data_IF_557054646889
#
_entry.id   IF_557054646889
#
_cell.length_a   1.000
_cell.length_b   1.000
_cell.length_c   1.000
_cell.angle_alpha   90.00
_cell.angle_beta   90.00
_cell.angle_gamma   90.00
#
_symmetry.space_group_name_H-M   'P 1'
#
loop_
_entity.id
_entity.type
_entity.pdbx_description
1 polymer ?
#
# COMPACT_ATOMS: atom_id res chain seq x y z
N UNK A 1 -0.10 1.87 -7.00
CA UNK A 1 0.69 1.78 -5.52
C UNK A 1 1.77 2.85 -4.95
N UNK A 2 1.65 3.03 -4.38
CA UNK A 2 2.54 4.54 -4.00
C UNK A 2 3.67 4.19 -3.58
N UNK A 3 4.84 4.34 -3.95
CA UNK A 3 6.37 4.25 -3.28
C UNK A 3 6.33 4.48 -2.01
N UNK A 4 6.96 3.56 -1.85
CA UNK A 4 6.98 3.79 0.44
C UNK A 4 8.44 3.80 0.27
N UNK A 5 9.19 4.86 1.04
CA UNK A 5 10.11 4.79 1.48
C UNK A 5 10.89 4.70 2.83
N UNK A 6 11.08 3.14 2.98
CA UNK A 6 11.32 2.93 4.58
C UNK A 6 12.19 3.40 5.20
N UNK A 7 11.54 3.54 6.91
CA UNK A 7 12.36 4.23 7.97
C UNK A 7 13.45 3.32 8.66
N UNK A 8 14.13 3.78 9.05
CA UNK A 8 14.88 3.34 10.52
C UNK A 8 13.54 2.36 11.09
N UNK A 9 14.16 1.23 11.66
CA UNK A 9 13.32 -0.35 11.99
C UNK A 9 12.46 0.65 13.58
N UNK A 10 11.57 0.67 13.60
CA UNK A 10 11.05 1.00 15.23
C UNK A 10 11.91 -0.15 16.50
N UNK A 11 12.41 1.53 17.68
CA UNK A 11 13.32 0.92 18.24
C UNK A 11 12.45 0.00 19.24
N UNK A 12 11.17 -0.17 19.29
CA UNK A 12 10.77 -1.13 20.12
C UNK A 12 10.37 -2.35 19.78
N UNK A 13 10.80 -2.83 18.15
CA UNK A 13 11.02 -3.91 17.53
C UNK A 13 12.25 -4.70 17.35
N UNK A 14 13.38 -3.39 17.59
CA UNK A 14 14.60 -3.90 17.53
C UNK A 14 14.69 -4.63 19.17
N UNK A 15 14.43 -3.72 20.26
CA UNK A 15 14.44 -3.93 21.63
C UNK A 15 14.13 -5.36 21.58
N UNK A 16 12.68 -5.45 21.01
CA UNK A 16 11.99 -6.98 21.18
C UNK A 16 12.69 -7.96 20.62
N UNK A 17 13.69 -7.64 19.71
CA UNK A 17 14.21 -9.11 18.94
C UNK A 17 15.92 -8.97 19.67
N UNK A 18 16.75 -8.05 20.11
CA UNK A 18 17.44 -8.31 20.84
C UNK A 18 17.39 -9.12 22.18
N UNK A 19 16.14 -8.94 22.98
CA UNK A 19 15.82 -10.38 23.96
C UNK A 19 16.52 -11.24 24.04
N UNK A 20 17.10 -11.92 22.34
CA UNK A 20 17.57 -13.43 21.83
C UNK A 20 18.57 -13.53 23.08
N UNK A 21 18.29 -14.88 23.67
CA UNK A 21 19.43 -15.24 24.01
C UNK A 21 19.15 -17.07 23.96
N UNK A 22 20.39 -17.88 24.98
CA UNK A 22 20.32 -19.29 24.61
C UNK A 22 18.94 -20.01 24.93
N UNK A 23 18.01 -19.51 25.66
CA UNK A 23 17.05 -20.65 26.18
C UNK A 23 15.57 -19.97 24.81
N UNK A 24 16.01 -19.07 23.90
CA UNK A 24 14.67 -18.45 23.58
C UNK A 24 15.37 -17.27 22.45
N UNK A 25 14.62 -17.53 21.03
CA UNK A 25 15.05 -16.61 19.89
C UNK A 25 14.02 -16.00 19.17
N UNK A 26 13.62 -14.62 19.16
CA UNK A 26 12.56 -14.03 18.50
C UNK A 26 12.21 -14.91 16.51
N UNK A 27 11.10 -14.81 16.68
CA UNK A 27 10.49 -15.39 15.34
C UNK A 27 9.25 -14.71 15.41
N UNK A 28 8.68 -14.42 13.86
CA UNK A 28 7.86 -13.97 13.56
C UNK A 28 6.72 -14.62 14.21
N UNK A 29 6.09 -15.87 14.55
CA UNK A 29 5.28 -16.54 15.27
C UNK A 29 5.35 -16.11 17.02
N UNK A 30 6.27 -16.00 17.22
CA UNK A 30 6.25 -14.91 18.57
C UNK A 30 5.95 -13.72 19.09
N UNK A 31 6.04 -13.06 17.52
CA UNK A 31 5.96 -11.38 17.59
C UNK A 31 4.34 -11.55 18.07
N UNK A 32 4.10 -10.87 18.92
CA UNK A 32 2.91 -10.60 20.03
C UNK A 32 2.45 -9.74 20.77
N UNK A 33 1.13 -8.93 21.24
CA UNK A 33 1.33 -8.22 22.03
C UNK A 33 1.84 -6.60 21.51
N UNK A 34 2.25 -5.71 22.66
CA UNK A 34 3.14 -4.55 22.18
C UNK A 34 4.37 -4.24 21.16
N UNK A 35 4.88 -5.32 20.95
CA UNK A 35 6.10 -5.42 19.73
C UNK A 35 5.10 -5.42 18.96
N UNK A 36 3.98 -6.28 18.42
CA UNK A 36 3.41 -6.29 17.47
C UNK A 36 2.99 -5.66 16.72
N UNK A 37 1.95 -4.67 17.90
CA UNK A 37 1.38 -3.01 17.34
C UNK A 37 1.75 -2.11 17.30
N UNK A 38 2.81 -2.06 17.78
CA UNK A 38 4.09 -1.00 17.81
C UNK A 38 4.64 -0.93 16.37
N UNK A 39 5.10 -2.00 16.02
CA UNK A 39 5.23 -2.19 15.02
C UNK A 39 4.49 -2.34 13.64
N UNK A 40 3.05 -2.59 13.53
CA UNK A 40 2.15 -2.45 12.65
C UNK A 40 1.67 -0.70 12.96
N UNK A 41 1.93 0.12 14.04
CA UNK A 41 1.47 1.39 13.66
C UNK A 41 2.87 2.13 13.26
N UNK A 42 3.62 1.62 13.16
CA UNK A 42 5.34 2.54 13.05
C UNK A 42 5.23 1.79 11.03
N UNK A 43 4.38 0.73 10.54
CA UNK A 43 4.36 0.70 9.38
C UNK A 43 2.89 1.31 8.56
N UNK A 44 2.08 1.45 8.90
CA UNK A 44 0.62 2.02 8.97
C UNK A 44 1.36 3.95 8.79
N UNK A 45 2.29 4.25 9.82
CA UNK A 45 2.43 5.89 9.63
C UNK A 45 3.72 5.79 8.56
N UNK A 46 4.26 4.84 8.28
CA UNK A 46 5.47 5.29 7.34
C UNK A 46 4.79 5.29 5.88
N UNK A 47 3.69 4.26 5.92
CA UNK A 47 2.99 4.38 4.79
C UNK A 47 1.89 5.64 4.04
N UNK A 48 2.02 6.34 5.41
CA UNK A 48 1.01 7.73 5.47
C UNK A 48 -0.33 7.04 5.17
N UNK A 49 -0.52 5.81 6.22
CA UNK A 49 -1.96 4.74 6.59
C UNK A 49 -2.67 4.49 5.48
N UNK A 50 -1.90 4.62 4.25
CA UNK A 50 -2.67 3.95 2.99
C UNK A 50 -2.70 2.33 2.62
N UNK A 51 -2.98 1.76 2.36
CA UNK A 51 -2.65 0.16 1.81
C UNK A 51 -1.66 0.18 1.00
N UNK A 52 -0.38 -0.91 1.57
CA UNK A 52 0.47 -0.78 0.25
C UNK A 52 0.74 -1.03 -1.05
N UNK A 53 -0.74 -1.68 -0.90
CA UNK A 53 -1.13 -2.26 -2.40
C UNK A 53 -2.13 -1.34 -3.66
N UNK A 54 -3.59 -1.24 -2.52
CA UNK A 54 -4.78 -0.61 -3.04
C UNK A 54 -4.84 0.80 -2.28
N UNK A 55 -4.02 1.05 -1.83
CA UNK A 55 -4.03 2.39 -1.60
C UNK A 55 -5.50 2.79 -0.51
N UNK A 56 -6.16 1.50 0.03
CA UNK A 56 -6.97 2.41 0.71
C UNK A 56 -6.76 2.39 2.25
N UNK A 57 -7.37 3.56 2.91
CA UNK A 57 -7.25 3.73 4.30
C UNK A 57 -7.20 2.53 4.97
N UNK A 58 -5.91 2.21 5.83
CA UNK A 58 -5.75 1.13 7.15
C UNK A 58 -6.09 1.38 8.01
N UNK A 59 -7.23 0.36 8.61
CA UNK A 59 -7.82 0.72 10.31
C UNK A 59 -7.22 -0.17 10.83
N UNK A 60 -6.77 0.07 12.40
CA UNK A 60 -6.38 -0.75 13.02
C UNK A 60 -7.08 -1.72 13.25
N UNK A 61 -8.20 -2.02 13.46
CA UNK A 61 -8.50 -3.34 13.38
C UNK A 61 -9.15 -4.52 12.08
N UNK A 62 -8.50 -3.72 10.65
CA UNK A 62 -9.02 -4.12 9.07
C UNK A 62 -7.76 -3.79 8.83
N UNK A 63 -6.43 -4.68 9.28
CA UNK A 63 -5.34 -4.38 8.81
C UNK A 63 -4.50 -5.19 9.13
N UNK A 64 -3.28 -5.62 8.41
CA UNK A 64 -2.34 -7.21 8.67
C UNK A 64 -0.95 -6.14 8.41
N UNK A 65 0.42 -7.01 8.82
CA UNK A 65 1.94 -6.98 7.95
C UNK A 65 1.66 -8.01 7.41
N UNK A 66 1.81 -7.11 6.32
CA UNK A 66 2.31 -7.95 5.25
C UNK A 66 3.64 -8.49 5.04
N UNK A 67 4.22 -9.39 4.46
CA UNK A 67 5.40 -9.75 4.02
C UNK A 67 5.50 -9.62 2.61
N UNK A 68 6.47 -8.63 1.81
CA UNK A 68 6.15 -8.62 0.28
C UNK A 68 6.77 -9.62 -0.25
N UNK A 69 8.18 -10.26 -0.20
CA UNK A 69 8.37 -11.83 0.06
C UNK A 69 7.93 -12.91 1.10
N UNK A 70 7.16 -13.18 0.51
CA UNK A 70 6.58 -14.63 1.24
C UNK A 70 7.39 -15.50 2.39
N UNK A 71 6.97 -15.50 4.07
CA UNK A 71 7.35 -16.75 5.01
C UNK A 71 7.62 -17.79 4.49
N UNK A 72 6.74 -18.35 3.90
CA UNK A 72 7.28 -19.86 3.40
C UNK A 72 8.25 -19.97 2.52
N UNK A 73 8.81 -18.92 1.90
CA UNK A 73 10.44 -19.11 0.93
C UNK A 73 11.32 -19.13 1.85
N UNK A 74 12.29 -20.20 2.34
CA UNK A 74 13.32 -20.04 3.25
C UNK A 74 14.36 -19.30 3.41
N UNK A 75 14.74 -18.33 2.33
CA UNK A 75 15.73 -17.47 2.60
C UNK A 75 15.32 -16.46 2.65
N UNK A 76 13.91 -15.88 3.28
CA UNK A 76 13.23 -14.82 4.16
C UNK A 76 13.84 -14.83 4.99
N UNK A 77 14.18 -13.66 6.28
CA UNK A 77 13.87 -13.62 7.28
C UNK A 77 12.94 -12.62 7.44
N UNK A 78 11.77 -13.89 8.12
CA UNK A 78 10.59 -13.10 8.51
C UNK A 78 10.49 -12.23 9.34
N UNK A 79 11.51 -11.60 9.91
CA UNK A 79 11.72 -10.20 10.65
C UNK A 79 12.40 -9.37 10.28
N UNK A 80 12.92 -9.54 8.72
CA UNK A 80 13.32 -8.16 8.35
C UNK A 80 12.34 -6.77 7.98
N UNK A 81 12.60 -6.17 8.84
CA UNK A 81 11.50 -4.85 8.57
C UNK A 81 11.48 -4.06 6.80
N UNK A 82 12.56 -4.35 6.21
CA UNK A 82 12.79 -3.85 4.89
C UNK A 82 11.75 -4.81 4.15
N UNK A 83 11.76 -6.23 4.37
CA UNK A 83 10.63 -6.81 3.58
C UNK A 83 9.22 -6.76 4.89
N UNK A 84 8.96 -6.09 5.26
CA UNK A 84 7.52 -5.34 6.15
C UNK A 84 6.99 -4.53 5.54
N UNK A 85 5.73 -4.62 5.65
CA UNK A 85 4.91 -3.62 5.25
C UNK A 85 3.22 -3.80 5.90
N UNK A 86 2.33 -2.95 5.63
CA UNK A 86 1.05 -2.85 5.79
C UNK A 86 0.09 -2.91 4.95
N UNK A 87 -1.25 -4.19 4.58
CA UNK A 87 -2.07 -4.16 4.03
C UNK A 87 -3.45 -4.15 4.75
N UNK A 88 -4.53 -3.80 4.13
CA UNK A 88 -5.46 -4.31 4.40
C UNK A 88 -6.67 -5.19 4.29
N UNK A 89 -7.73 -5.75 4.47
CA UNK A 89 -8.41 -6.62 4.59
C UNK A 89 -8.31 -7.67 5.23
N UNK A 90 -7.70 -7.49 6.50
CA UNK A 90 -7.68 -8.58 7.76
C UNK A 90 -9.15 -9.29 8.03
N UNK A 91 -10.23 -8.51 8.23
CA UNK A 91 -11.60 -8.76 7.61
C UNK A 91 -12.39 -8.94 6.81
N UNK A 92 -12.46 -10.01 6.30
CA UNK A 92 -13.11 -10.65 5.13
C UNK A 92 -14.42 -10.96 5.39
N UNK A 93 -15.74 -10.01 5.02
CA UNK A 93 -16.90 -10.68 5.16
C UNK A 93 -17.46 -11.62 4.44
N UNK A 94 -18.52 -12.56 4.72
CA UNK A 94 -18.97 -13.27 3.85
C UNK A 94 -19.35 -13.08 2.30
N UNK A 95 -19.03 -13.39 1.10
CA UNK A 95 -19.36 -13.09 -0.59
C UNK A 95 -18.30 -11.82 -0.51
N UNK A 96 -17.41 -11.13 0.13
CA UNK A 96 -16.39 -9.96 -0.24
C UNK A 96 -15.19 -10.65 -0.73
N UNK A 97 -14.62 -9.83 -1.77
CA UNK A 97 -13.81 -10.22 -2.88
C UNK A 97 -12.28 -9.90 -2.13
N UNK A 98 -11.75 -11.15 -2.10
CA UNK A 98 -10.22 -11.05 -1.55
C UNK A 98 -9.48 -10.02 -2.88
N UNK A 99 -8.51 -9.13 -1.88
CA UNK A 99 -7.45 -8.64 -2.57
C UNK A 99 -6.48 -8.71 -2.18
N UNK A 100 -5.26 -7.70 -2.64
CA UNK A 100 -3.70 -7.22 -1.70
C UNK A 100 -3.17 -7.97 -1.33
N UNK A 101 -2.82 -8.27 0.31
CA UNK A 101 -2.09 -9.29 0.53
C UNK A 101 -2.59 -10.28 1.00
N UNK A 102 -4.25 -10.37 1.29
CA UNK A 102 -5.08 -11.52 1.78
C UNK A 102 -5.53 -12.30 0.15
N UNK A 103 -5.35 -11.89 -0.95
CA UNK A 103 -5.73 -12.47 -2.57
C UNK A 103 -3.83 -13.05 -2.80
N UNK A 104 -3.06 -12.23 -2.35
CA UNK A 104 -1.35 -12.55 -3.10
C UNK A 104 -1.31 -13.75 -1.78
N UNK A 105 -1.36 -13.98 -0.99
CA UNK A 105 -1.00 -15.09 -0.14
C UNK A 105 0.31 -15.35 -0.25
N UNK A 106 0.76 -16.39 -0.70
CA UNK A 106 1.84 -16.91 -1.21
C UNK A 106 2.50 -16.52 -2.48
N UNK A 107 2.19 -15.95 -2.75
CA UNK A 107 2.47 -15.90 -4.27
C UNK A 107 3.53 -14.71 -4.57
N UNK A 108 4.38 -14.89 -5.09
CA UNK A 108 5.76 -13.90 -5.20
C UNK A 108 6.59 -14.31 -6.10
N UNK A 109 7.18 -13.64 -7.45
CA UNK A 109 7.87 -13.37 -8.46
C UNK A 109 8.56 -12.33 -8.20
N UNK A 110 10.06 -12.25 -8.31
CA UNK A 110 10.58 -11.52 -8.35
C UNK A 110 10.52 -10.88 -9.56
N UNK A 111 10.35 -10.97 -10.75
CA UNK A 111 10.38 -10.26 -11.80
C UNK A 111 8.68 -10.36 -12.16
N UNK A 112 7.86 -10.58 -11.54
CA UNK A 112 6.15 -10.28 -11.84
C UNK A 112 5.66 -9.46 -10.98
N UNK A 113 6.23 -9.10 -10.18
CA UNK A 113 5.34 -8.88 -8.90
C UNK A 113 6.15 -7.55 -8.21
N UNK A 114 5.04 -6.48 -9.12
CA UNK A 114 5.76 -5.02 -8.64
C UNK A 114 6.18 -4.93 -7.57
N UNK A 115 7.20 -3.92 -6.46
CA UNK A 115 7.24 -3.46 -5.48
C UNK A 115 6.88 -2.27 -5.01
N UNK A 116 6.40 -2.02 -3.96
CA UNK A 116 6.09 -1.02 -3.43
C UNK A 116 6.99 0.28 -3.02
N UNK A 117 8.16 -0.80 -2.94
CA UNK A 117 9.28 -0.28 -1.98
C UNK A 117 10.14 -0.08 -3.63
N UNK A 118 10.18 -0.26 -4.46
CA UNK A 118 10.98 0.33 -5.96
C UNK A 118 10.38 1.63 -6.21
N UNK A 119 11.03 2.86 -6.17
CA UNK A 119 10.30 4.33 -6.62
C UNK A 119 10.10 4.51 -8.01
N UNK A 120 10.32 3.37 -8.68
CA UNK A 120 9.97 3.88 -10.03
C UNK A 120 8.16 3.28 -10.08
N UNK A 121 7.58 2.71 -8.97
CA UNK A 121 6.30 1.61 -8.94
C UNK A 121 5.04 2.26 -9.43
N UNK A 122 5.24 3.63 -9.08
CA UNK A 122 4.19 4.51 -9.27
C UNK A 122 3.67 4.83 -10.77
N UNK A 123 4.44 4.86 -11.93
CA UNK A 123 4.75 4.79 -12.99
C UNK A 123 4.61 3.73 -13.88
N UNK A 124 4.51 2.37 -13.28
CA UNK A 124 3.93 1.05 -13.82
C UNK A 124 2.57 0.94 -13.74
N UNK A 125 1.72 1.81 -13.51
CA UNK A 125 -0.21 1.61 -13.61
C UNK A 125 -0.42 2.98 -14.13
N UNK A 126 -1.48 2.98 -14.72
CA UNK A 126 -2.24 3.60 -15.18
C UNK A 126 -3.69 3.85 -14.82
N UNK A 127 -4.87 4.93 -14.45
CA UNK A 127 -5.74 4.69 -14.11
C UNK A 127 -6.69 5.74 -15.05
N UNK A 128 -8.15 5.34 -15.18
CA UNK A 128 -9.63 6.07 -15.77
C UNK A 128 -10.54 6.85 -14.86
N UNK A 129 -11.14 7.77 -15.33
CA UNK A 129 -12.05 8.44 -14.47
C UNK A 129 -13.01 7.34 -13.98
N UNK A 130 -13.33 6.02 -14.48
CA UNK A 130 -14.50 4.78 -13.94
C UNK A 130 -13.55 4.35 -12.44
N UNK A 131 -12.19 4.81 -12.45
CA UNK A 131 -11.43 4.03 -11.49
C UNK A 131 -10.89 2.85 -12.12
N UNK A 132 -10.45 2.30 -13.14
CA UNK A 132 -10.00 1.04 -13.78
C UNK A 132 -8.81 1.44 -13.27
N UNK A 133 -7.87 0.70 -13.13
CA UNK A 133 -6.51 0.17 -13.46
C UNK A 133 -5.44 -0.62 -14.21
N UNK A 134 -5.00 -0.34 -15.36
CA UNK A 134 -3.88 -0.78 -16.13
C UNK A 134 -2.62 -0.52 -16.07
N UNK A 135 -1.79 -2.11 -16.58
CA UNK A 135 -0.62 -1.51 -17.14
C UNK A 135 -0.25 -0.05 -17.94
N UNK A 136 0.93 0.68 -17.26
CA UNK A 136 1.00 1.49 -18.32
C UNK A 136 2.08 0.81 -19.33
N UNK A 137 2.50 0.08 -19.93
CA UNK A 137 2.82 -0.46 -21.06
C UNK A 137 2.36 -2.12 -20.88
N UNK A 138 0.99 -2.29 -22.35
CA UNK A 138 0.47 -3.51 -22.27
C UNK A 138 1.52 -5.07 -22.35
N UNK A 139 3.04 -4.15 -22.68
CA UNK A 139 3.85 -5.43 -22.64
C UNK A 139 4.51 -5.74 -21.26
N UNK A 140 4.08 -4.47 -20.03
CA UNK A 140 4.72 -4.95 -19.19
C UNK A 140 3.76 -5.81 -18.22
N UNK A 141 4.26 -7.25 -18.31
CA UNK A 141 3.97 -8.47 -17.74
C UNK A 141 3.95 -8.41 -15.90
N UNK A 142 4.99 -7.61 -15.34
CA UNK A 142 4.88 -7.27 -14.61
C UNK A 142 3.86 -6.73 -13.77
N UNK A 143 3.48 -5.32 -13.73
CA UNK A 143 2.58 -4.92 -14.09
C UNK A 143 0.86 -5.88 -14.02
N UNK A 144 0.58 -6.63 -14.93
CA UNK A 144 -0.31 -7.28 -15.18
C UNK A 144 -0.37 -7.78 -14.30
N UNK A 145 0.62 -8.83 -13.89
CA UNK A 145 0.62 -10.23 -13.03
C UNK A 145 0.60 -9.31 -11.83
N UNK A 146 1.07 -8.69 -11.19
CA UNK A 146 0.79 -7.72 -9.82
C UNK A 146 -0.60 -7.42 -9.84
N UNK A 147 -1.62 -6.69 -11.00
CA UNK A 147 -2.84 -6.10 -10.62
C UNK A 147 -3.71 -7.71 -10.83
N UNK A 148 -3.58 -8.17 -11.32
CA UNK A 148 -4.10 -9.60 -11.49
C UNK A 148 -3.83 -10.59 -10.03
N UNK A 149 -2.81 -10.91 -9.28
CA UNK A 149 -2.26 -11.30 -8.43
C UNK A 149 -2.93 -10.45 -6.67
N UNK A 150 -2.72 -9.40 -6.87
CA UNK A 150 -3.30 -8.60 -6.19
C UNK A 150 -4.38 -7.88 -6.00
N UNK A 151 -5.70 -8.24 -7.19
CA UNK A 151 -6.94 -8.21 -7.71
C UNK A 151 -6.78 -6.67 -7.26
N UNK A 152 -6.07 -5.75 -8.45
CA UNK A 152 -6.53 -4.44 -8.04
C UNK A 152 -7.42 -4.08 -9.14
N UNK A 153 -7.57 -4.80 -9.86
CA UNK A 153 -8.60 -4.09 -11.03
C UNK A 153 -9.80 -4.90 -10.66
N UNK A 154 -10.48 -5.31 -9.50
CA UNK A 154 -12.01 -5.93 -9.00
C UNK A 154 -13.29 -4.96 -9.14
N UNK A 155 -13.95 -5.34 -9.27
CA UNK A 155 -15.10 -4.23 -9.91
C UNK A 155 -15.45 -3.62 -8.22
N UNK A 156 -14.99 -3.87 -7.05
CA UNK A 156 -14.55 -3.16 -5.91
C UNK A 156 -14.09 -1.95 -5.66
N UNK A 157 -13.13 -2.31 -5.85
CA UNK A 157 -11.93 -1.51 -5.80
C UNK A 157 -12.05 -0.47 -7.15
N UNK A 158 -11.84 -0.64 -8.11
CA UNK A 158 -12.73 0.14 -9.21
C UNK A 158 -14.04 1.02 -8.64
N UNK A 159 -14.65 0.44 -8.52
CA UNK A 159 -16.15 1.70 -7.87
C UNK A 159 -15.83 2.66 -6.70
N UNK A 160 -14.75 1.90 -5.38
CA UNK A 160 -13.97 2.96 -4.42
C UNK A 160 -12.83 4.13 -5.08
N UNK A 161 -12.56 4.00 -6.17
CA UNK A 161 -11.31 4.57 -6.71
C UNK A 161 -12.38 5.86 -7.45
N UNK A 162 -13.51 5.07 -8.59
CA UNK A 162 -14.61 6.06 -9.04
C UNK A 162 -15.08 7.23 -8.02
N UNK A 163 -15.53 6.46 -6.75
CA UNK A 163 -16.09 7.43 -5.68
C UNK A 163 -14.93 8.63 -5.39
N UNK A 164 -13.42 8.05 -4.98
CA UNK A 164 -12.30 9.21 -5.18
C UNK A 164 -12.14 10.32 -6.02
N UNK A 165 -12.50 9.87 -7.07
CA UNK A 165 -12.04 10.42 -8.32
C UNK A 165 -13.29 11.45 -8.66
N UNK A 166 -14.66 11.17 -8.16
CA UNK A 166 -15.81 11.95 -8.72
C UNK A 166 -15.90 13.15 -8.25
N UNK A 167 -14.89 13.90 -7.11
CA UNK A 167 -15.31 15.00 -6.69
C UNK A 167 -14.49 15.88 -8.15
N UNK A 168 -13.81 15.43 -8.24
CA UNK A 168 -13.01 16.17 -9.60
C UNK A 168 -13.46 16.40 -11.03
N UNK A 169 -14.25 15.86 -11.01
CA UNK A 169 -14.72 16.00 -12.51
C UNK A 169 -15.94 16.85 -12.22
N UNK A 170 -16.41 17.41 -11.54
CA UNK A 170 -17.35 18.91 -11.46
C UNK A 170 -15.98 19.80 -12.63
N UNK A 171 -17.17 20.37 -13.83
CA UNK A 171 -16.24 20.95 -14.46
C UNK A 171 -16.97 22.31 -14.21
N UNK A 172 -17.91 22.92 -13.17
CA UNK A 172 -17.90 24.23 -12.18
C UNK A 172 -17.04 24.82 -11.51
N UNK A 173 -15.94 23.95 -11.39
CA UNK A 173 -14.62 24.35 -10.04
C UNK A 173 -13.77 25.14 -10.97
N UNK A 174 -13.53 26.52 -10.38
CA UNK A 174 -12.66 27.42 -10.91
C UNK A 174 -11.64 26.92 -10.74
N UNK A 175 -10.60 26.97 -11.78
CA UNK A 175 -9.38 26.60 -11.96
C UNK A 175 -7.94 26.69 -10.53
N UNK A 176 -8.49 27.57 -9.93
CA UNK A 176 -7.57 28.30 -8.62
C UNK A 176 -7.95 27.38 -7.64
N UNK A 177 -9.42 27.01 -7.33
CA UNK A 177 -9.57 26.27 -6.81
C UNK A 177 -9.95 24.49 -6.98
N UNK A 178 -9.08 24.31 -8.22
CA UNK A 178 -9.62 22.61 -8.42
C UNK A 178 -7.76 22.59 -8.25
N UNK A 179 -6.88 23.43 -8.83
CA UNK A 179 -5.28 23.32 -8.29
C UNK A 179 -5.26 23.09 -7.03
N UNK A 180 -5.89 24.17 -6.05
CA UNK A 180 -5.89 23.90 -4.63
C UNK A 180 -6.24 22.35 -3.85
N UNK A 181 -7.65 22.09 -4.72
CA UNK A 181 -7.89 21.15 -3.84
C UNK A 181 -7.15 20.04 -4.54
N UNK A 182 -6.33 19.69 -5.64
CA UNK A 182 -5.74 18.45 -5.74
C UNK A 182 -4.83 18.35 -4.78
N UNK A 183 -3.74 19.98 -4.63
CA UNK A 183 -2.73 20.09 -3.79
C UNK A 183 -3.06 19.64 -2.37
N UNK A 184 -3.96 19.83 -1.65
CA UNK A 184 -4.55 19.65 -0.36
C UNK A 184 -4.93 17.87 0.00
N UNK A 185 -5.37 17.06 -1.27
CA UNK A 185 -5.44 16.03 -1.78
C UNK A 185 -4.30 15.17 -1.77
N UNK A 186 -3.69 15.55 -2.29
CA UNK A 186 -1.80 15.02 -2.53
C UNK A 186 -0.72 15.21 -1.46
N UNK A 187 -1.30 16.24 -0.75
CA UNK A 187 -0.21 16.53 0.55
C UNK A 187 -0.88 15.66 1.82
N UNK A 188 0.45 15.43 2.73
CA UNK A 188 -0.27 14.45 3.87
C UNK A 188 -1.15 15.63 4.86
N UNK A 189 -2.04 15.07 5.60
CA UNK A 189 -2.74 15.67 6.27
C UNK A 189 -1.95 16.26 7.59
N UNK A 190 -2.18 16.73 8.82
CA UNK A 190 -1.57 17.33 10.04
C UNK A 190 -1.76 15.86 11.24
N UNK A 191 -2.31 15.04 10.80
CA UNK A 191 -1.73 13.83 11.10
C UNK A 191 -0.98 12.71 10.34
N UNK A 192 -0.34 13.28 9.54
CA UNK A 192 0.57 12.56 8.23
C UNK A 192 0.14 11.44 7.86
N UNK A 193 -1.30 11.57 7.21
CA UNK A 193 -2.49 10.71 6.45
C UNK A 193 -2.35 10.79 4.86
N UNK A 194 -1.85 9.98 3.76
CA UNK A 194 -2.28 10.55 2.41
C UNK A 194 -3.72 10.03 2.54
N UNK A 195 -4.76 10.59 1.40
CA UNK A 195 -5.43 10.37 1.09
C UNK A 195 -5.90 9.11 0.43
N UNK A 196 -6.88 8.16 0.69
CA UNK A 196 -7.03 7.56 -0.23
C UNK A 196 -6.79 7.18 -1.50
N UNK A 197 -6.63 6.20 -2.22
CA UNK A 197 -6.31 6.26 -3.91
C UNK A 197 -5.21 7.50 -4.19
N UNK A 198 -3.88 7.99 -3.63
CA UNK A 198 -3.88 8.63 -3.72
C UNK A 198 -2.95 9.32 -5.29
N UNK A 199 -2.64 7.71 -5.67
CA UNK A 199 -1.43 7.35 -6.59
C UNK A 199 -2.46 7.96 -7.81
N UNK A 200 -3.68 7.40 -8.10
CA UNK A 200 -5.07 7.53 -8.86
C UNK A 200 -5.35 8.58 -9.19
N UNK A 201 -5.43 9.79 -8.12
CA UNK A 201 -5.70 11.28 -7.94
C UNK A 201 -4.24 11.62 -8.78
N UNK A 202 -3.28 11.61 -8.11
CA UNK A 202 -1.74 11.95 -8.98
C UNK A 202 -1.33 11.65 -10.43
N UNK A 203 -2.16 10.47 -10.70
CA UNK A 203 -1.93 10.44 -12.51
C UNK A 203 -2.87 11.27 -12.94
N UNK A 204 -4.18 10.97 -12.51
CA UNK A 204 -5.24 11.91 -13.07
C UNK A 204 -5.26 13.64 -13.32
N UNK A 205 -5.11 13.97 -12.03
CA UNK A 205 -4.93 15.01 -12.33
C UNK A 205 -3.53 16.14 -11.21
N UNK A 206 -2.13 15.36 -11.25
CA UNK A 206 -1.51 16.19 -10.86
C UNK A 206 -0.44 16.22 -11.71
N UNK A 207 -0.78 16.66 -13.19
CA UNK A 207 -0.10 16.82 -14.02
C UNK A 207 1.15 18.93 -13.47
N UNK A 208 -0.25 19.40 -12.75
CA UNK A 208 0.15 20.83 -12.09
C UNK A 208 1.40 21.05 -11.77
N UNK A 209 1.68 19.79 -11.24
CA UNK A 209 3.13 19.74 -10.05
C UNK A 209 4.43 19.39 -10.16
N UNK A 210 4.57 18.96 -11.99
CA UNK A 210 5.86 18.53 -12.41
C UNK A 210 6.24 19.39 -12.99
N UNK A 211 6.48 20.78 -12.52
CA UNK A 211 6.98 21.76 -12.79
C UNK A 211 7.56 22.71 -11.68
N UNK A 212 8.17 21.76 -10.45
CA UNK A 212 9.01 22.94 -9.51
C UNK A 212 10.44 21.67 -8.87
#
# INVERSE_FOLDING_TARGET
MKFIKKQKEPAGFSDWKALANENWQPTYKNLSGEPKKKLKIALMAEQGYICCYCERRLKDKDSHIEHFMPQSNPAVDPLDYGNLLCSCQVQIKEGEPRHCGNLKDNWYDPDLLISPLDPDCESRFVFTGDGSIMPADDKDMAAFKTIEKLGLSIGKLNALRAAAIEPFLDDQIPSEEFEKFISDYLFKDQSGQFAEFWTSINYLFGGFFQHE
#
